data_IF_328449453563
#
_entry.id   IF_328449453563
#
_cell.length_a   1.000
_cell.length_b   1.000
_cell.length_c   1.000
_cell.angle_alpha   90.00
_cell.angle_beta   90.00
_cell.angle_gamma   90.00
#
_symmetry.space_group_name_H-M   'P 1'
#
loop_
_entity.id
_entity.type
_entity.pdbx_description
1 polymer ?
#
# COMPACT_ATOMS: atom_id res chain seq x y z
N UNK A 1 -13.61 26.97 -8.44
CA UNK A 1 -13.87 25.16 -8.56
C UNK A 1 -13.04 24.60 -7.31
N UNK A 2 -13.52 23.59 -7.14
CA UNK A 2 -12.66 22.37 -5.92
C UNK A 2 -11.66 21.61 -7.17
N UNK A 3 -10.89 21.25 -6.67
CA UNK A 3 -10.01 20.38 -7.46
C UNK A 3 -9.70 19.08 -7.41
N UNK A 4 -9.60 17.94 -7.59
CA UNK A 4 -8.83 16.33 -7.04
C UNK A 4 -7.64 16.78 -8.23
N UNK A 5 -6.50 16.27 -7.53
CA UNK A 5 -5.64 16.19 -8.61
C UNK A 5 -5.19 14.75 -8.50
N UNK A 6 -5.18 13.87 -9.56
CA UNK A 6 -4.34 12.56 -9.37
C UNK A 6 -2.81 13.03 -10.29
N UNK A 7 -1.82 12.36 -9.28
CA UNK A 7 -0.30 11.99 -9.44
C UNK A 7 -0.43 10.28 -9.25
N UNK A 8 0.16 10.50 -10.92
CA UNK A 8 0.71 8.68 -11.38
C UNK A 8 -0.70 8.57 -11.99
N UNK A 9 -1.23 9.54 -12.78
CA UNK A 9 -2.51 9.22 -13.70
C UNK A 9 -2.29 8.10 -14.76
N UNK A 10 -1.12 7.75 -15.25
CA UNK A 10 -0.68 6.78 -15.74
C UNK A 10 -0.87 5.39 -15.92
N UNK A 11 -1.14 5.48 -14.27
CA UNK A 11 -2.01 3.83 -13.45
C UNK A 11 -3.18 4.41 -14.43
N UNK A 12 -3.68 3.75 -15.32
CA UNK A 12 -4.75 3.75 -16.08
C UNK A 12 -6.30 3.48 -15.57
N UNK A 13 -6.05 2.00 -15.32
CA UNK A 13 -7.21 1.35 -14.45
C UNK A 13 -7.10 1.91 -13.09
N UNK A 14 -6.17 2.07 -12.22
CA UNK A 14 -6.43 2.67 -10.88
C UNK A 14 -7.11 3.94 -11.20
N UNK A 15 -6.80 5.12 -11.95
CA UNK A 15 -7.51 6.33 -11.93
C UNK A 15 -8.59 6.33 -12.81
N UNK A 16 -8.87 5.26 -13.48
CA UNK A 16 -10.46 5.13 -13.65
C UNK A 16 -11.13 4.26 -12.77
N UNK A 17 -10.73 3.78 -11.70
CA UNK A 17 -11.39 3.05 -10.46
C UNK A 17 -11.59 4.07 -9.73
N UNK A 18 -10.99 4.96 -8.81
CA UNK A 18 -11.10 6.03 -7.95
C UNK A 18 -11.56 7.16 -8.50
N UNK A 19 -11.37 7.91 -9.51
CA UNK A 19 -11.91 8.84 -10.23
C UNK A 19 -13.00 9.01 -11.09
N UNK A 20 -13.65 7.49 -11.95
CA UNK A 20 -14.94 7.07 -12.21
C UNK A 20 -15.90 6.93 -10.92
N UNK A 21 -14.94 6.26 -9.76
CA UNK A 21 -16.03 6.57 -8.24
C UNK A 21 -16.73 7.59 -7.69
N UNK A 22 -16.13 8.59 -8.12
CA UNK A 22 -15.85 10.17 -7.70
C UNK A 22 -17.06 10.61 -8.84
N UNK A 23 -16.94 10.16 -9.86
CA UNK A 23 -17.86 10.94 -11.19
C UNK A 23 -19.65 10.34 -10.45
N UNK A 24 -19.79 9.43 -9.25
CA UNK A 24 -20.86 8.84 -8.97
C UNK A 24 -21.21 9.28 -7.62
N UNK A 25 -20.27 10.71 -7.44
CA UNK A 25 -20.66 10.99 -6.10
C UNK A 25 -21.52 12.74 -6.46
N UNK A 26 -22.38 12.56 -5.98
CA UNK A 26 -23.33 14.03 -6.64
C UNK A 26 -22.82 15.25 -6.23
N UNK A 27 -21.94 15.05 -4.68
CA UNK A 27 -21.36 16.57 -3.86
C UNK A 27 -19.84 16.68 -4.92
N UNK A 28 -19.14 15.85 -5.83
CA UNK A 28 -18.23 15.91 -6.66
C UNK A 28 -18.71 16.49 -7.79
N UNK A 29 -19.55 16.58 -8.03
CA UNK A 29 -20.46 16.95 -9.25
C UNK A 29 -19.22 18.54 -9.44
N UNK A 30 -19.11 18.98 -10.88
CA UNK A 30 -18.11 20.53 -11.31
C UNK A 30 -16.91 20.61 -10.53
N UNK A 31 -16.50 19.34 -9.76
CA UNK A 31 -14.79 19.05 -9.98
C UNK A 31 -14.07 19.39 -10.79
N UNK A 32 -12.63 20.12 -11.13
CA UNK A 32 -11.88 19.51 -11.86
C UNK A 32 -10.83 18.00 -11.15
N UNK A 33 -11.08 17.53 -12.26
CA UNK A 33 -10.06 16.13 -12.01
C UNK A 33 -8.52 16.79 -13.22
N UNK A 34 -7.52 16.92 -12.50
CA UNK A 34 -6.25 17.18 -12.62
C UNK A 34 -5.50 16.05 -12.78
N UNK A 35 -4.90 15.69 -13.39
CA UNK A 35 -4.20 14.33 -13.60
C UNK A 35 -2.87 14.68 -14.64
N UNK A 36 -2.12 14.29 -13.43
CA UNK A 36 -0.55 14.04 -13.80
C UNK A 36 0.01 13.22 -13.79
N UNK A 37 1.07 13.09 -15.04
CA UNK A 37 2.05 11.76 -15.10
C UNK A 37 3.50 12.38 -16.09
N UNK A 38 4.30 11.81 -15.80
CA UNK A 38 5.18 11.80 -16.30
C UNK A 38 6.04 11.43 -17.69
N UNK A 39 4.95 10.10 -17.90
CA UNK A 39 4.53 9.46 -18.96
C UNK A 39 3.44 10.18 -20.14
N UNK A 40 3.72 10.86 -20.70
CA UNK A 40 2.88 11.80 -21.42
C UNK A 40 1.98 10.73 -22.64
N UNK A 41 2.36 9.65 -23.14
CA UNK A 41 1.51 8.72 -23.76
C UNK A 41 0.54 8.38 -22.80
N UNK A 42 0.95 7.22 -21.44
CA UNK A 42 -0.20 6.89 -20.52
C UNK A 42 -0.88 8.17 -19.86
N UNK A 43 -0.49 9.35 -19.97
CA UNK A 43 -1.62 10.61 -19.26
C UNK A 43 -2.46 10.76 -20.52
N UNK A 44 -2.21 10.98 -21.60
CA UNK A 44 -3.37 11.15 -22.89
C UNK A 44 -4.19 9.93 -22.59
N UNK A 45 -3.89 8.44 -22.91
CA UNK A 45 -4.42 7.20 -22.71
C UNK A 45 -5.31 7.47 -21.03
N UNK A 46 -5.06 8.14 -20.75
CA UNK A 46 -6.08 7.81 -19.18
C UNK A 46 -7.49 9.48 -19.51
N UNK A 47 -6.51 10.60 -19.61
CA UNK A 47 -7.43 11.63 -20.17
C UNK A 47 -8.02 10.88 -20.76
N UNK A 48 -8.02 10.02 -22.09
CA UNK A 48 -9.27 9.69 -23.41
C UNK A 48 -10.38 8.78 -22.52
N UNK A 49 -9.71 8.06 -21.69
CA UNK A 49 -10.61 6.94 -21.04
C UNK A 49 -11.55 7.95 -20.00
N UNK A 50 -11.10 8.28 -19.43
CA UNK A 50 -12.08 9.39 -18.49
C UNK A 50 -12.55 10.58 -19.02
N UNK A 51 -12.52 10.87 -20.38
CA UNK A 51 -13.68 11.75 -20.83
C UNK A 51 -14.84 10.84 -21.60
N UNK A 52 -14.34 9.86 -22.04
CA UNK A 52 -15.24 8.63 -22.75
C UNK A 52 -16.03 8.36 -21.35
N UNK A 53 -15.61 8.19 -20.28
CA UNK A 53 -16.90 7.63 -18.40
C UNK A 53 -17.64 9.17 -18.66
N UNK A 54 -16.79 10.21 -18.19
CA UNK A 54 -17.58 11.57 -17.74
C UNK A 54 -18.58 11.76 -19.09
N UNK A 55 -18.75 11.30 -20.45
CA UNK A 55 -19.64 11.87 -21.12
C UNK A 55 -20.86 10.70 -21.05
N UNK A 56 -20.53 9.38 -20.82
CA UNK A 56 -21.34 8.18 -20.48
C UNK A 56 -22.63 8.45 -19.26
N UNK A 57 -21.49 8.90 -18.40
CA UNK A 57 -22.05 8.98 -16.92
C UNK A 57 -22.95 10.33 -16.76
N UNK A 58 -22.86 11.21 -17.95
CA UNK A 58 -23.39 12.40 -17.83
C UNK A 58 -22.79 13.27 -16.62
N UNK A 59 -21.34 12.93 -16.85
CA UNK A 59 -20.71 13.87 -15.11
C UNK A 59 -20.93 15.04 -15.69
N UNK A 60 -20.88 15.93 -15.06
CA UNK A 60 -20.13 17.60 -14.87
C UNK A 60 -18.86 17.86 -14.45
N UNK A 61 -18.66 17.15 -14.00
CA UNK A 61 -16.76 17.42 -13.67
C UNK A 61 -16.45 17.63 -14.97
N UNK A 62 -14.49 18.42 -14.81
CA UNK A 62 -14.13 19.20 -15.78
C UNK A 62 -13.10 17.71 -16.13
N UNK A 63 -12.17 17.33 -16.86
CA UNK A 63 -11.14 16.69 -16.58
C UNK A 63 -10.06 17.34 -17.45
N UNK A 64 -8.92 17.67 -17.06
CA UNK A 64 -7.96 18.17 -17.28
C UNK A 64 -6.29 17.29 -17.21
N UNK A 65 -5.79 17.11 -18.48
CA UNK A 65 -4.18 16.71 -17.87
C UNK A 65 -2.91 17.94 -18.51
N UNK A 66 -2.43 17.53 -17.47
CA UNK A 66 -0.94 18.48 -16.89
C UNK A 66 0.23 18.20 -17.33
N UNK A 67 1.06 18.96 -18.03
CA UNK A 67 2.55 18.93 -17.85
C UNK A 67 3.37 18.93 -16.79
N UNK A 68 3.02 19.92 -15.87
CA UNK A 68 3.56 20.48 -14.83
C UNK A 68 3.04 20.07 -13.88
N UNK A 69 3.84 19.16 -12.82
CA UNK A 69 2.66 19.03 -11.74
C UNK A 69 2.82 20.02 -10.51
N UNK A 70 2.94 21.03 -10.61
CA UNK A 70 2.96 22.49 -9.55
C UNK A 70 1.22 23.01 -10.37
N UNK A 71 1.44 23.46 -11.15
CA UNK A 71 0.40 23.94 -11.91
C UNK A 71 -1.21 22.92 -11.87
N UNK A 72 -1.08 21.11 -12.13
CA UNK A 72 -1.82 20.38 -11.78
C UNK A 72 -2.52 20.15 -10.20
N UNK A 73 -1.20 20.76 -8.82
CA UNK A 73 -1.36 20.80 -7.65
C UNK A 73 -2.41 21.72 -7.09
N UNK A 74 -2.10 23.24 -8.32
CA UNK A 74 -2.61 24.53 -7.75
C UNK A 74 -4.26 24.77 -7.18
N UNK A 75 -4.05 24.75 -6.31
CA UNK A 75 -5.79 25.04 -5.61
C UNK A 75 -6.24 23.53 -5.06
N UNK A 76 -5.29 22.69 -5.97
CA UNK A 76 -6.12 21.28 -4.73
C UNK A 76 -6.34 21.33 -3.26
N UNK A 77 -7.86 20.62 -3.73
CA UNK A 77 -8.44 20.11 -2.34
C UNK A 77 -8.23 18.79 -1.67
N UNK A 78 -8.11 18.15 -2.66
CA UNK A 78 -7.67 16.92 -2.65
C UNK A 78 -6.34 15.87 -3.16
N UNK A 79 -5.24 15.63 -2.97
CA UNK A 79 -4.16 14.71 -3.87
C UNK A 79 -4.31 13.36 -3.59
N UNK A 80 -4.50 12.54 -4.99
CA UNK A 80 -4.38 11.08 -5.01
C UNK A 80 -3.22 10.56 -5.40
N UNK A 81 -2.07 9.99 -4.62
CA UNK A 81 -1.36 9.72 -5.31
C UNK A 81 -0.80 8.24 -5.56
N UNK A 82 -0.82 7.64 -7.00
CA UNK A 82 -0.69 6.34 -6.97
C UNK A 82 0.70 6.56 -8.05
N UNK A 83 1.98 6.76 -7.90
CA UNK A 83 3.43 6.34 -8.43
C UNK A 83 3.98 5.54 -8.05
N UNK A 84 4.50 4.42 -8.90
CA UNK A 84 5.64 3.86 -8.69
C UNK A 84 6.46 4.28 -9.50
N UNK A 85 7.96 4.76 -8.62
CA UNK A 85 9.31 5.27 -9.13
C UNK A 85 10.45 4.46 -9.51
N UNK A 86 10.89 4.22 -10.63
CA UNK A 86 11.41 3.22 -11.33
C UNK A 86 10.92 1.82 -11.67
N UNK A 87 9.34 1.93 -12.13
CA UNK A 87 8.59 0.65 -12.53
C UNK A 87 9.45 -0.60 -12.31
N UNK A 88 8.77 -1.45 -13.24
CA UNK A 88 8.96 -2.51 -13.57
C UNK A 88 10.08 -3.12 -13.91
N UNK A 89 10.85 -2.45 -14.65
CA UNK A 89 12.22 -2.07 -15.46
C UNK A 89 12.77 -0.69 -15.63
N UNK A 90 14.07 -0.60 -14.74
CA UNK A 90 14.98 -1.45 -14.10
C UNK A 90 14.84 -2.11 -13.10
N UNK A 91 13.86 -1.28 -11.86
CA UNK A 91 13.99 -1.12 -10.46
C UNK A 91 13.59 -2.73 -9.98
N UNK A 92 11.98 -2.74 -9.66
CA UNK A 92 11.69 -4.20 -9.53
C UNK A 92 12.23 -4.99 -10.08
N UNK A 93 13.18 -5.44 -10.98
CA UNK A 93 13.84 -6.37 -11.85
C UNK A 93 15.14 -6.88 -10.76
N UNK A 94 15.88 -5.13 -10.15
CA UNK A 94 17.31 -4.78 -9.84
C UNK A 94 17.04 -5.63 -8.37
N UNK A 95 15.61 -4.98 -7.47
CA UNK A 95 15.00 -5.19 -6.23
C UNK A 95 14.93 -7.34 -6.53
N UNK A 96 14.63 -7.77 -7.21
CA UNK A 96 15.27 -9.08 -7.56
C UNK A 96 16.15 -10.13 -7.60
N UNK A 97 16.74 -9.63 -8.72
CA UNK A 97 17.85 -10.48 -9.04
C UNK A 97 19.39 -9.98 -8.89
N UNK A 98 19.06 -8.60 -8.05
CA UNK A 98 20.37 -9.05 -7.19
C UNK A 98 20.58 -9.60 -5.76
N UNK A 99 19.01 -9.91 -4.95
CA UNK A 99 19.13 -10.23 -3.77
C UNK A 99 19.21 -12.35 -4.00
N UNK A 100 18.90 -12.38 -5.22
CA UNK A 100 19.15 -13.69 -5.57
C UNK A 100 20.59 -14.20 -5.74
N UNK A 101 21.68 -12.70 -6.10
CA UNK A 101 22.22 -13.25 -5.93
C UNK A 101 23.56 -14.12 -5.00
N UNK A 102 22.61 -13.69 -3.94
CA UNK A 102 23.16 -13.79 -2.49
C UNK A 102 22.51 -14.78 -1.69
N UNK A 103 21.22 -15.23 -2.65
CA UNK A 103 20.78 -16.92 -2.01
C UNK A 103 19.58 -15.72 -1.39
N UNK A 104 19.18 -14.93 -1.50
CA UNK A 104 17.98 -14.11 -1.17
C UNK A 104 16.89 -14.41 -1.47
N UNK A 105 15.77 -15.13 -1.64
CA UNK A 105 14.47 -15.47 -3.06
C UNK A 105 13.48 -14.87 -2.07
N UNK A 106 12.61 -14.05 -2.67
CA UNK A 106 11.55 -13.25 -2.28
C UNK A 106 10.35 -13.44 -3.12
N UNK A 107 8.86 -13.01 -2.76
CA UNK A 107 7.82 -13.72 -3.45
C UNK A 107 7.28 -11.73 -4.12
N UNK A 108 7.32 -11.22 -3.33
CA UNK A 108 6.61 -9.61 -3.63
C UNK A 108 8.17 -8.22 -3.77
N UNK A 109 8.94 -8.07 -2.57
CA UNK A 109 10.05 -7.13 -2.61
C UNK A 109 9.11 -5.78 -3.04
N UNK A 110 7.86 -5.30 -2.60
CA UNK A 110 7.41 -4.32 -2.22
C UNK A 110 7.19 -3.15 -1.78
N UNK A 111 6.85 -3.86 -0.94
CA UNK A 111 6.96 -2.98 0.75
C UNK A 111 7.69 -3.19 1.79
N UNK A 112 7.53 -4.14 2.41
CA UNK A 112 8.61 -4.58 3.40
C UNK A 112 9.57 -5.77 2.90
N UNK A 113 10.79 -5.98 3.34
CA UNK A 113 11.97 -6.84 3.31
C UNK A 113 12.85 -6.12 2.06
N UNK A 114 13.83 -6.46 1.95
CA UNK A 114 14.95 -6.14 0.86
C UNK A 114 14.85 -4.82 0.19
N UNK A 115 14.06 -5.40 -1.19
CA UNK A 115 12.86 -5.16 -2.05
C UNK A 115 12.27 -3.52 -1.82
N UNK A 116 11.32 -3.68 -0.66
CA UNK A 116 11.01 -2.84 0.16
C UNK A 116 11.37 -1.58 0.61
N UNK A 117 12.80 -1.87 1.08
CA UNK A 117 13.51 -0.61 1.58
C UNK A 117 14.10 -0.33 0.46
N UNK A 118 14.58 -1.13 -0.88
CA UNK A 118 15.53 0.15 -1.53
C UNK A 118 14.17 0.83 -2.72
N UNK A 119 12.99 0.22 -2.62
CA UNK A 119 11.63 1.01 -3.26
C UNK A 119 11.20 2.22 -2.42
N UNK A 120 11.83 2.24 -0.46
CA UNK A 120 10.92 3.43 -0.40
C UNK A 120 11.95 4.06 -0.28
N UNK A 121 13.49 4.14 -0.67
CA UNK A 121 15.08 4.58 -0.37
C UNK A 121 14.91 5.77 -1.68
N UNK A 122 14.47 5.50 -2.98
CA UNK A 122 13.94 5.63 -4.24
C UNK A 122 12.63 6.78 -4.81
N UNK A 123 11.69 6.36 -3.95
CA UNK A 123 10.03 6.95 -3.67
C UNK A 123 10.27 8.59 -2.59
N UNK A 124 11.07 8.04 -1.44
CA UNK A 124 10.76 8.69 -0.48
C UNK A 124 11.63 10.70 -0.98
N UNK A 125 12.65 10.72 -2.04
CA UNK A 125 12.70 12.22 -1.96
C UNK A 125 12.02 12.18 -3.26
N UNK A 126 11.58 11.41 -3.81
CA UNK A 126 10.64 12.24 -4.88
C UNK A 126 9.19 12.65 -4.33
N UNK A 127 8.67 12.00 -3.49
CA UNK A 127 7.43 12.18 -2.44
C UNK A 127 7.56 13.52 -1.67
N UNK A 128 9.07 13.68 -1.05
CA UNK A 128 8.81 14.94 -0.29
C UNK A 128 9.20 16.45 -1.07
N UNK A 129 9.47 15.67 -2.43
CA UNK A 129 9.06 16.69 -3.71
C UNK A 129 8.29 17.11 -4.06
N UNK A 130 7.16 16.17 -4.53
CA UNK A 130 5.68 16.23 -4.18
C UNK A 130 5.25 17.34 -3.10
N UNK A 131 5.18 16.86 -1.93
CA UNK A 131 5.09 17.83 -0.78
C UNK A 131 5.35 18.95 -0.60
N UNK A 132 6.30 19.46 -0.98
CA UNK A 132 7.01 20.86 -1.14
C UNK A 132 6.19 21.29 -1.83
N UNK A 133 5.35 20.85 -2.85
CA UNK A 133 5.20 21.61 -4.04
C UNK A 133 3.33 21.85 -3.65
N UNK A 134 2.64 20.99 -3.20
CA UNK A 134 1.75 20.80 -2.49
C UNK A 134 1.70 22.04 -1.03
N UNK A 135 2.79 22.09 0.00
CA UNK A 135 2.79 23.26 1.04
C UNK A 135 2.48 24.39 0.09
N UNK A 136 3.43 24.38 -1.39
CA UNK A 136 3.53 26.17 -1.59
C UNK A 136 2.38 26.24 -2.83
N UNK A 137 1.34 25.05 -3.27
CA UNK A 137 0.60 26.08 -3.52
C UNK A 137 -0.60 25.44 -3.61
N UNK A 138 -1.22 24.32 -2.70
CA UNK A 138 -2.36 23.87 -1.80
C UNK A 138 -2.01 23.18 -0.67
N UNK A 139 -1.72 24.14 0.44
CA UNK A 139 -1.49 23.72 2.06
C UNK A 139 -2.77 22.94 2.63
N UNK A 140 -3.75 23.06 2.03
CA UNK A 140 -4.72 22.92 3.00
C UNK A 140 -5.52 21.07 1.88
N UNK A 141 -4.49 21.07 1.22
CA UNK A 141 -5.18 19.37 0.37
C UNK A 141 -5.10 18.43 1.60
N UNK A 142 -5.92 17.51 1.50
CA UNK A 142 -5.36 16.29 1.87
C UNK A 142 -4.96 15.28 0.87
N UNK A 143 -3.82 14.55 1.35
CA UNK A 143 -3.27 13.53 0.76
C UNK A 143 -3.43 11.99 0.64
N UNK A 144 -4.10 11.40 0.02
CA UNK A 144 -4.33 10.32 -0.12
C UNK A 144 -3.56 9.47 -0.97
N UNK A 145 -2.85 8.71 -0.04
CA UNK A 145 -1.31 7.70 -0.68
C UNK A 145 -1.78 6.35 -0.56
N UNK A 146 -1.99 6.19 -2.65
CA UNK A 146 -1.64 4.95 -2.44
C UNK A 146 -0.51 4.17 -2.84
N UNK A 147 0.32 5.12 -2.53
CA UNK A 147 1.87 4.51 -2.99
C UNK A 147 2.61 3.46 -2.23
N UNK A 148 2.84 2.05 -2.09
CA UNK A 148 3.85 1.54 -1.39
C UNK A 148 4.84 2.09 -1.76
N UNK A 149 6.07 1.54 -0.83
CA UNK A 149 5.96 1.04 0.52
C UNK A 149 5.02 2.10 1.69
N UNK A 150 3.48 1.92 1.89
CA UNK A 150 2.90 2.61 2.50
C UNK A 150 3.11 3.25 3.81
N UNK A 151 3.50 2.88 4.79
CA UNK A 151 4.00 2.82 6.07
C UNK A 151 4.82 3.97 6.33
N UNK A 152 6.09 3.41 5.36
CA UNK A 152 7.35 4.39 5.15
C UNK A 152 7.19 5.47 4.18
N UNK A 153 6.23 5.65 3.36
CA UNK A 153 5.90 6.52 2.79
C UNK A 153 4.98 7.78 3.66
N UNK A 154 3.81 7.25 3.98
CA UNK A 154 2.76 7.85 5.08
C UNK A 154 3.42 8.48 6.12
N UNK A 155 4.57 7.62 6.50
CA UNK A 155 5.05 7.89 8.44
C UNK A 155 6.38 9.20 7.47
N UNK A 156 7.03 9.02 6.16
CA UNK A 156 8.09 10.00 6.44
C UNK A 156 6.90 11.41 6.10
N UNK A 157 5.82 11.21 5.35
CA UNK A 157 5.19 12.64 5.08
C UNK A 157 4.71 13.35 6.48
N UNK A 158 3.69 12.43 7.04
CA UNK A 158 3.77 12.26 8.67
C UNK A 158 4.51 13.51 9.89
N UNK A 159 6.39 12.87 9.57
CA UNK A 159 6.91 13.19 10.54
C UNK A 159 7.81 14.46 9.66
N UNK A 160 7.59 15.00 8.44
CA UNK A 160 9.01 15.50 8.03
C UNK A 160 8.38 16.66 7.32
N UNK A 161 7.12 16.53 7.00
CA UNK A 161 6.17 17.67 5.80
C UNK A 161 5.03 18.41 7.40
N UNK A 162 4.53 19.50 6.31
CA UNK A 162 3.23 19.76 6.74
C UNK A 162 1.95 19.03 6.08
N UNK A 163 1.84 18.59 5.18
CA UNK A 163 0.98 18.11 4.36
C UNK A 163 0.30 17.32 4.74
N UNK A 164 -1.17 16.65 5.47
CA UNK A 164 -2.28 16.66 5.95
C UNK A 164 -2.20 14.95 4.79
N UNK A 165 -1.96 14.17 5.54
CA UNK A 165 -2.09 12.90 4.92
C UNK A 165 -2.52 11.85 5.18
N UNK A 166 -3.32 10.61 4.17
CA UNK A 166 -3.22 9.45 5.14
C UNK A 166 -2.89 8.09 3.92
N UNK A 167 -2.34 6.98 4.42
CA UNK A 167 -2.14 5.84 3.72
C UNK A 167 -3.34 4.56 3.23
N UNK A 168 -3.46 4.62 2.27
CA UNK A 168 -4.90 3.76 2.12
C UNK A 168 -4.29 2.45 1.66
N UNK A 169 -4.90 1.11 1.97
CA UNK A 169 -4.65 -0.36 1.11
C UNK A 169 -5.92 -0.81 1.09
N UNK A 170 -5.57 -1.81 0.13
CA UNK A 170 -6.57 -2.70 -0.38
C UNK A 170 -6.88 -3.77 0.73
N UNK A 171 -6.05 -4.62 1.28
CA UNK A 171 -5.75 -5.54 2.27
C UNK A 171 -6.71 -4.97 3.57
N UNK A 172 -6.35 -4.73 4.23
CA UNK A 172 -7.20 -4.09 5.51
C UNK A 172 -8.82 -3.93 4.80
N UNK A 173 -9.04 -3.64 3.91
CA UNK A 173 -10.26 -3.19 3.02
C UNK A 173 -11.03 -4.60 3.33
N UNK A 174 -10.37 -5.51 2.54
CA UNK A 174 -10.96 -6.63 2.00
C UNK A 174 -10.49 -7.76 3.01
N UNK A 175 -9.89 -7.53 3.98
CA UNK A 175 -9.55 -8.71 5.08
C UNK A 175 -10.16 -10.06 5.49
N UNK A 176 -11.70 -9.06 5.86
CA UNK A 176 -12.83 -10.04 6.04
C UNK A 176 -13.38 -10.75 5.53
N UNK A 177 -13.73 -10.32 4.59
CA UNK A 177 -14.76 -10.38 3.59
C UNK A 177 -14.03 -11.98 3.12
N UNK A 178 -12.81 -11.47 2.62
CA UNK A 178 -12.36 -12.90 1.52
C UNK A 178 -11.56 -14.09 2.55
N UNK A 179 -11.20 -13.51 3.97
CA UNK A 179 -10.85 -14.76 4.91
C UNK A 179 -12.44 -15.79 4.98
N UNK A 180 -13.42 -14.70 5.29
CA UNK A 180 -14.67 -15.39 5.33
C UNK A 180 -15.17 -16.50 4.20
N UNK A 181 -14.86 -15.75 2.71
CA UNK A 181 -15.32 -16.38 1.60
C UNK A 181 -14.30 -17.61 1.57
N UNK A 182 -13.17 -17.59 1.85
CA UNK A 182 -12.21 -18.79 1.69
C UNK A 182 -12.54 -19.69 2.58
N UNK A 183 -13.39 -19.25 4.00
CA UNK A 183 -13.37 -20.84 4.92
C UNK A 183 -15.10 -20.62 4.37
N UNK A 184 -15.88 -20.06 3.81
CA UNK A 184 -17.19 -20.60 3.14
C UNK A 184 -18.13 -20.00 4.59
N UNK A 185 -17.77 -19.17 5.10
CA UNK A 185 -18.54 -18.08 6.14
C UNK A 185 -19.31 -17.00 5.28
N UNK A 186 -20.48 -16.70 6.18
CA UNK A 186 -21.25 -15.01 6.16
C UNK A 186 -20.39 -14.31 6.54
N UNK A 187 -20.19 -13.30 5.81
CA UNK A 187 -19.42 -12.14 5.98
C UNK A 187 -20.61 -10.59 6.19
N UNK A 188 -21.51 -10.95 6.11
CA UNK A 188 -22.70 -9.68 6.43
C UNK A 188 -23.23 -9.63 7.52
N UNK A 189 -23.21 -7.98 8.47
CA UNK A 189 -23.74 -8.30 9.73
C UNK A 189 -22.60 -8.11 10.53
N UNK A 190 -21.02 -8.13 10.31
CA UNK A 190 -20.04 -8.89 11.32
C UNK A 190 -19.59 -7.33 11.87
N UNK A 191 -19.29 -7.39 12.90
CA UNK A 191 -18.06 -6.80 13.84
C UNK A 191 -16.92 -6.64 13.69
N UNK A 192 -15.95 -5.98 13.24
CA UNK A 192 -14.30 -6.10 13.09
C UNK A 192 -13.79 -4.94 13.56
N UNK A 193 -12.66 -5.47 14.16
CA UNK A 193 -11.57 -4.60 14.62
C UNK A 193 -9.86 -4.56 14.10
N UNK A 194 -10.00 -4.12 13.21
CA UNK A 194 -8.18 -4.72 12.70
C UNK A 194 -7.41 -3.44 13.22
N UNK A 195 -5.83 -3.40 13.51
CA UNK A 195 -5.31 -2.69 13.87
C UNK A 195 -4.08 -3.14 13.83
N UNK A 196 -2.69 -2.65 13.32
CA UNK A 196 -1.10 -2.87 13.29
C UNK A 196 -0.55 -2.22 12.81
N UNK A 197 0.21 -2.66 11.30
CA UNK A 197 0.76 -1.38 10.68
C UNK A 197 0.24 -1.94 8.91
N UNK A 198 1.07 -1.50 8.13
CA UNK A 198 -0.02 -2.15 6.85
C UNK A 198 1.28 -3.07 6.24
N UNK A 199 0.18 -3.96 5.59
CA UNK A 199 0.39 -5.24 5.74
C UNK A 199 0.82 -6.38 6.76
N UNK A 200 1.17 -5.68 7.71
CA UNK A 200 0.71 -6.46 8.88
C UNK A 200 0.12 -6.04 10.10
N UNK A 201 -1.36 -6.43 9.78
CA UNK A 201 -2.46 -5.84 10.73
C UNK A 201 -3.21 -6.99 11.36
N UNK A 202 -3.56 -6.64 12.20
CA UNK A 202 -4.37 -8.10 12.92
C UNK A 202 -5.85 -7.89 12.70
N UNK A 203 -6.80 -8.68 12.64
CA UNK A 203 -8.38 -9.09 13.09
C UNK A 203 -8.55 -9.00 14.23
N UNK A 204 -8.79 -7.99 15.32
CA UNK A 204 -8.44 -8.57 17.00
C UNK A 204 -9.21 -8.62 17.30
N UNK A 205 -10.67 -8.41 16.87
CA UNK A 205 -11.64 -8.39 16.76
C UNK A 205 -12.71 -8.80 15.97
N UNK A 206 -13.88 -10.17 15.52
CA UNK A 206 -14.54 -10.48 14.96
C UNK A 206 -16.10 -11.11 15.06
N UNK A 207 -17.04 -10.71 15.02
CA UNK A 207 -18.36 -11.09 15.94
C UNK A 207 -19.43 -11.11 15.18
N UNK A 208 -20.58 -11.57 15.00
CA UNK A 208 -22.10 -11.47 14.96
C UNK A 208 -22.86 -11.51 15.71
N UNK A 209 -23.32 -10.55 15.77
CA UNK A 209 -24.19 -10.65 16.93
C UNK A 209 -24.14 -10.69 18.33
N UNK A 210 -23.13 -10.16 18.68
CA UNK A 210 -22.25 -10.44 20.01
C UNK A 210 -21.58 -11.37 20.11
N UNK A 211 -21.31 -13.00 19.49
CA UNK A 211 -21.04 -13.77 19.57
C UNK A 211 -19.67 -13.76 18.54
N UNK A 212 -18.53 -14.38 19.85
CA UNK A 212 -16.87 -14.03 18.82
C UNK A 212 -16.97 -15.80 17.80
N UNK A 213 -16.55 -15.07 16.74
CA UNK A 213 -16.15 -15.91 15.54
C UNK A 213 -15.03 -17.02 15.32
N UNK A 214 -13.81 -16.24 16.11
CA UNK A 214 -12.67 -16.93 15.86
C UNK A 214 -12.39 -18.29 16.42
N UNK A 215 -13.38 -19.24 16.99
CA UNK A 215 -13.09 -20.63 17.75
C UNK A 215 -13.46 -21.22 15.82
N UNK A 216 -14.27 -20.88 15.26
CA UNK A 216 -15.20 -21.33 13.80
C UNK A 216 -14.33 -20.86 13.15
N UNK A 217 -13.59 -19.78 12.84
CA UNK A 217 -12.84 -19.31 12.16
C UNK A 217 -11.62 -20.32 11.76
N UNK A 218 -10.90 -20.64 13.36
CA UNK A 218 -9.68 -21.63 13.59
C UNK A 218 -9.95 -22.79 13.42
N UNK A 219 -11.43 -23.66 13.22
CA UNK A 219 -11.87 -24.97 13.03
C UNK A 219 -11.65 -25.06 11.67
N UNK A 220 -12.12 -23.94 10.88
CA UNK A 220 -12.57 -24.02 9.28
C UNK A 220 -11.24 -24.21 8.56
N UNK A 221 -10.02 -22.88 9.43
CA UNK A 221 -8.87 -23.05 8.78
C UNK A 221 -7.85 -24.34 8.78
N UNK A 222 -7.94 -24.62 10.38
CA UNK A 222 -7.45 -26.31 10.28
C UNK A 222 -8.07 -27.50 9.43
N UNK A 223 -9.47 -27.35 9.24
CA UNK A 223 -10.06 -28.26 7.62
C UNK A 223 -9.11 -27.97 6.70
N UNK A 224 -8.79 -26.74 6.47
CA UNK A 224 -8.59 -26.50 4.81
C UNK A 224 -7.27 -26.47 4.84
N UNK A 225 -6.43 -26.19 5.84
CA UNK A 225 -4.64 -27.01 6.21
C UNK A 225 -4.57 -27.99 5.50
N UNK A 226 -5.66 -29.07 5.45
CA UNK A 226 -5.08 -30.78 5.16
C UNK A 226 -5.13 -30.72 3.54
N UNK A 227 -5.63 -29.33 2.68
CA UNK A 227 -5.49 -29.27 1.23
C UNK A 227 -4.73 -28.04 0.97
N UNK A 228 -4.25 -28.10 -0.26
CA UNK A 228 -3.26 -27.11 -0.69
C UNK A 228 -4.10 -26.01 -0.88
N UNK A 229 -3.77 -24.69 -0.47
CA UNK A 229 -4.35 -23.34 -1.08
C UNK A 229 -3.38 -22.21 -0.75
N UNK A 230 -3.98 -21.33 -1.63
CA UNK A 230 -3.21 -19.59 -1.54
C UNK A 230 -2.93 -19.38 -0.09
N UNK A 231 -3.30 -19.59 0.81
CA UNK A 231 -3.69 -19.09 2.25
C UNK A 231 -2.88 -19.55 3.47
N UNK A 232 -2.09 -20.42 2.95
CA UNK A 232 -1.06 -21.60 3.87
C UNK A 232 -0.40 -20.46 5.05
N UNK A 233 0.19 -19.73 4.99
CA UNK A 233 1.09 -19.15 5.64
C UNK A 233 0.45 -18.01 6.60
N UNK A 234 -0.41 -17.38 6.01
CA UNK A 234 -1.83 -16.46 7.16
C UNK A 234 -2.14 -17.16 8.18
N UNK A 235 -2.42 -18.73 7.56
CA UNK A 235 -3.49 -19.27 8.66
C UNK A 235 -2.11 -19.75 9.44
N UNK A 236 -1.25 -20.35 9.28
CA UNK A 236 -0.15 -21.03 10.12
C UNK A 236 0.66 -19.99 10.94
N UNK A 237 0.63 -18.86 10.38
CA UNK A 237 0.67 -17.10 11.27
C UNK A 237 -0.62 -17.41 12.46
N UNK A 238 -2.00 -17.88 12.34
CA UNK A 238 -2.69 -17.47 13.17
C UNK A 238 -2.90 -18.27 14.23
N UNK A 239 -2.27 -19.96 13.43
CA UNK A 239 -2.54 -21.06 14.35
C UNK A 239 -1.50 -20.98 15.01
N UNK A 240 -0.23 -20.39 14.95
CA UNK A 240 0.74 -20.00 15.81
C UNK A 240 0.87 -18.80 17.08
N UNK A 241 0.16 -17.61 16.47
CA UNK A 241 0.55 -16.37 17.19
C UNK A 241 -1.30 -15.86 17.63
N UNK A 242 -2.67 -16.64 16.68
CA UNK A 242 -3.68 -16.77 17.37
C UNK A 242 -4.71 -15.85 16.66
N UNK A 243 -4.11 -14.76 15.81
CA UNK A 243 -4.96 -13.74 15.20
C UNK A 243 -4.49 -13.71 13.63
N UNK A 244 -5.66 -13.37 12.70
CA UNK A 244 -5.59 -13.37 11.21
C UNK A 244 -4.78 -12.04 11.11
N UNK A 245 -3.85 -12.17 10.00
CA UNK A 245 -3.29 -11.24 9.66
C UNK A 245 -3.94 -10.63 8.35
N UNK A 246 -3.85 -9.43 7.75
CA UNK A 246 -4.38 -8.97 6.88
C UNK A 246 -3.77 -8.93 5.40
N UNK A 247 -2.45 -8.69 5.43
CA UNK A 247 -2.15 -8.96 4.12
C UNK A 247 -1.53 -11.10 3.48
N UNK A 248 -1.70 -11.24 2.26
CA UNK A 248 -1.65 -12.10 1.59
C UNK A 248 -0.47 -13.10 1.90
N UNK A 249 -0.87 -13.98 1.80
CA UNK A 249 0.87 -15.45 2.36
C UNK A 249 1.79 -15.14 1.44
N UNK A 250 1.40 -14.54 0.13
CA UNK A 250 2.86 -14.31 -0.56
C UNK A 250 3.68 -13.45 0.37
N UNK A 251 3.21 -12.11 0.47
CA UNK A 251 3.59 -10.95 1.30
C UNK A 251 4.13 -11.59 2.56
N UNK A 252 3.22 -12.17 3.30
CA UNK A 252 3.75 -12.48 4.85
C UNK A 252 4.56 -14.09 4.62
N UNK A 253 4.93 -14.63 3.86
CA UNK A 253 5.58 -15.45 3.46
C UNK A 253 7.44 -14.36 3.76
N UNK A 254 8.12 -13.34 3.06
CA UNK A 254 8.92 -12.92 3.31
C UNK A 254 8.61 -11.26 3.83
N UNK A 255 7.77 -11.32 4.99
CA UNK A 255 7.88 -10.74 5.95
C UNK A 255 8.35 -10.88 7.90
N UNK A 256 8.57 -12.09 7.85
CA UNK A 256 8.65 -12.87 8.64
C UNK A 256 9.94 -14.27 8.36
N UNK A 257 11.03 -14.17 9.32
CA UNK A 257 11.96 -15.06 9.02
C UNK A 257 12.20 -16.51 9.41
N UNK A 258 10.69 -16.62 9.02
CA UNK A 258 10.21 -18.12 8.96
C UNK A 258 9.76 -18.99 7.77
N UNK A 259 9.44 -18.35 7.03
CA UNK A 259 8.98 -19.71 5.67
C UNK A 259 9.83 -19.47 4.25
N UNK A 260 10.32 -18.03 3.88
CA UNK A 260 11.01 -18.70 3.01
C UNK A 260 13.03 -19.01 3.22
N UNK A 261 13.24 -20.36 3.27
CA UNK A 261 14.36 -20.41 4.23
C UNK A 261 14.91 -21.62 3.43
N UNK A 262 16.55 -21.39 3.48
CA UNK A 262 17.91 -22.10 2.70
C UNK A 262 17.82 -23.37 3.12
N UNK A 263 17.79 -23.41 4.44
CA UNK A 263 18.01 -24.65 5.36
C UNK A 263 16.59 -25.63 5.68
N UNK A 264 15.18 -25.31 4.92
CA UNK A 264 14.07 -25.31 4.86
C UNK A 264 13.32 -25.54 3.24
N UNK A 265 13.93 -26.04 2.38
CA UNK A 265 13.55 -25.59 0.90
C UNK A 265 12.15 -26.43 1.10
N UNK A 266 11.44 -27.19 1.97
CA UNK A 266 10.37 -27.69 1.21
C UNK A 266 9.31 -27.38 1.76
N UNK A 267 9.56 -26.05 2.23
CA UNK A 267 8.42 -24.87 3.12
C UNK A 267 7.75 -24.18 2.07
N UNK A 268 8.61 -24.07 0.82
CA UNK A 268 7.83 -23.48 0.15
C UNK A 268 6.82 -24.18 -1.24
N UNK A 269 7.22 -25.14 -1.13
CA UNK A 269 5.91 -26.10 -1.62
C UNK A 269 5.08 -27.17 -0.60
N UNK A 270 5.44 -27.31 0.84
CA UNK A 270 4.34 -27.66 1.82
C UNK A 270 3.10 -26.12 2.32
N UNK A 271 3.76 -24.46 2.10
CA UNK A 271 3.18 -23.77 2.20
C UNK A 271 2.55 -22.57 1.27
N UNK A 272 3.00 -23.50 -0.04
CA UNK A 272 2.52 -23.05 -1.43
C UNK A 272 2.94 -21.17 -2.16
N UNK A 273 4.07 -21.31 -1.43
CA UNK A 273 4.51 -19.90 -1.58
C UNK A 273 4.75 -19.57 -2.58
N UNK A 274 4.32 -18.36 -3.94
CA UNK A 274 4.54 -18.22 -4.85
C UNK A 274 6.13 -17.07 -5.03
N UNK A 275 7.23 -17.94 -5.15
CA UNK A 275 8.73 -17.02 -5.10
C UNK A 275 8.12 -16.32 -6.66
N UNK A 276 9.05 -15.22 -6.80
CA UNK A 276 9.32 -14.31 -7.95
C UNK A 276 7.71 -13.71 -8.66
N UNK A 277 6.70 -13.77 -7.76
CA UNK A 277 5.43 -13.36 -7.95
C UNK A 277 5.20 -12.26 -8.55
N UNK A 278 5.81 -11.35 -7.61
CA UNK A 278 5.65 -9.63 -8.36
C UNK A 278 6.23 -9.30 -9.63
N UNK A 279 6.97 -9.62 -10.02
CA UNK A 279 8.07 -9.76 -11.15
C UNK A 279 6.48 -10.46 -12.49
N UNK A 280 6.57 -11.59 -12.47
CA UNK A 280 5.48 -12.33 -12.82
C UNK A 280 3.71 -11.45 -13.40
N UNK A 281 3.18 -10.92 -12.28
CA UNK A 281 2.50 -10.01 -12.04
C UNK A 281 2.65 -8.91 -12.83
N UNK A 282 3.72 -8.23 -12.95
CA UNK A 282 4.19 -6.86 -14.15
C UNK A 282 4.29 -7.41 -15.25
N UNK A 283 4.70 -8.29 -15.64
CA UNK A 283 4.93 -9.11 -17.12
C UNK A 283 3.23 -9.03 -17.28
N UNK A 284 2.36 -9.75 -16.57
CA UNK A 284 1.44 -10.50 -17.21
C UNK A 284 0.37 -8.82 -17.05
N UNK A 285 0.40 -7.95 -16.14
CA UNK A 285 -0.58 -6.37 -16.28
C UNK A 285 0.03 -5.74 -17.82
N UNK A 286 1.44 -5.78 -17.62
CA UNK A 286 1.47 -5.36 -19.25
C UNK A 286 1.26 -6.10 -20.34
N UNK A 287 1.26 -7.47 -20.83
CA UNK A 287 0.21 -7.90 -21.59
C UNK A 287 -1.05 -7.54 -21.50
N UNK A 288 -1.76 -7.87 -20.32
CA UNK A 288 -3.05 -7.40 -20.44
C UNK A 288 -3.78 -6.02 -20.73
N UNK A 289 -2.81 -5.18 -20.44
CA UNK A 289 -2.93 -3.78 -20.81
C UNK A 289 -2.35 -3.82 -21.99
N UNK A 290 -1.39 -4.46 -22.87
CA UNK A 290 -1.55 -4.13 -24.57
C UNK A 290 -2.64 -4.83 -25.27
N UNK A 291 -3.36 -5.48 -24.85
CA UNK A 291 -4.69 -6.12 -24.84
C UNK A 291 -6.12 -5.19 -25.31
N UNK A 292 -6.02 -5.44 -23.80
CA UNK A 292 -7.36 -4.49 -23.27
C UNK A 292 -7.16 -2.99 -23.90
N UNK A 293 -6.35 -2.01 -24.10
CA UNK A 293 -6.25 -0.54 -24.19
C UNK A 293 -6.71 -0.64 -25.56
N UNK A 294 -6.89 -1.62 -26.52
CA UNK A 294 -7.94 -0.49 -27.50
C UNK A 294 -9.44 -1.09 -27.05
N UNK A 295 -9.92 -1.77 -26.51
CA UNK A 295 -11.11 -1.49 -26.01
C UNK A 295 -11.80 -1.00 -24.39
N UNK A 296 -10.50 -0.27 -23.99
CA UNK A 296 -11.01 0.84 -23.21
C UNK A 296 -10.38 1.97 -23.30
N UNK A 297 -9.17 2.13 -24.26
CA UNK A 297 -8.91 3.79 -24.55
C UNK A 297 -9.96 4.43 -25.52
N UNK A 298 -10.28 3.31 -26.56
CA UNK A 298 -10.97 3.77 -27.64
C UNK A 298 -12.35 3.50 -27.86
N UNK A 299 -12.77 2.92 -26.58
CA UNK A 299 -14.25 2.25 -26.54
C UNK A 299 -14.98 3.65 -25.87
N UNK A 300 -15.61 3.83 -27.01
CA UNK A 300 -17.09 5.44 -26.67
C UNK A 300 -17.52 4.77 -25.60
N UNK A 301 -18.21 3.32 -25.39
CA UNK A 301 -18.87 3.05 -24.28
C UNK A 301 -18.62 2.41 -23.22
N UNK A 302 -17.41 2.62 -22.82
CA UNK A 302 -17.08 2.31 -21.48
C UNK A 302 -18.02 3.03 -20.53
N UNK A 303 -17.97 2.00 -19.60
CA UNK A 303 -18.95 2.17 -18.23
C UNK A 303 -18.26 2.27 -16.88
N UNK A 304 -19.02 2.34 -15.87
CA UNK A 304 -18.18 2.26 -14.19
C UNK A 304 -19.27 1.98 -13.48
N UNK A 305 -19.09 1.22 -12.37
CA UNK A 305 -19.70 1.05 -11.54
C UNK A 305 -18.63 1.16 -10.14
N UNK A 306 -19.90 2.01 -9.49
CA UNK A 306 -18.86 2.46 -8.11
C UNK A 306 -18.18 1.40 -7.46
N UNK A 307 -17.25 1.36 -7.57
CA UNK A 307 -16.15 0.39 -6.74
C UNK A 307 -15.82 0.52 -5.18
N UNK A 308 -15.02 -0.70 -4.45
CA UNK A 308 -14.69 -0.42 -3.20
C UNK A 308 -14.08 0.82 -2.74
N UNK A 309 -13.11 1.39 -3.99
CA UNK A 309 -12.14 2.24 -3.32
C UNK A 309 -12.34 3.59 -2.64
N UNK A 310 -11.44 3.35 -1.36
CA UNK A 310 -11.89 4.32 -0.34
C UNK A 310 -11.92 5.72 -0.66
N UNK A 311 -11.16 5.80 -1.40
CA UNK A 311 -10.57 7.64 -1.91
C UNK A 311 -12.22 8.17 -2.25
N UNK A 312 -13.07 7.84 -3.03
CA UNK A 312 -14.13 8.44 -3.31
C UNK A 312 -15.17 8.67 -1.82
N UNK A 313 -15.04 7.34 -1.17
CA UNK A 313 -15.99 7.69 -0.14
C UNK A 313 -15.11 8.61 1.17
N UNK A 314 -14.15 8.24 1.28
CA UNK A 314 -13.55 9.74 2.04
C UNK A 314 -13.75 11.09 1.47
N UNK A 315 -13.69 11.55 0.06
CA UNK A 315 -13.92 12.71 -0.32
C UNK A 315 -15.44 13.20 -0.20
N UNK A 316 -16.22 12.06 -0.18
CA UNK A 316 -17.71 12.38 -0.28
C UNK A 316 -17.99 12.72 1.00
N UNK A 317 -17.59 12.08 2.44
CA UNK A 317 -17.84 12.19 3.75
C UNK A 317 -17.02 13.71 4.13
N UNK A 318 -16.43 13.97 3.38
CA UNK A 318 -15.65 14.79 3.79
C UNK A 318 -16.42 15.99 3.18
N UNK A 319 -16.92 16.12 1.75
CA UNK A 319 -18.08 17.00 0.86
C UNK A 319 -19.39 17.28 1.89
N UNK A 320 -20.13 16.24 1.96
CA UNK A 320 -21.18 15.61 2.77
C UNK A 320 -21.21 15.76 4.38
N UNK A 321 -20.41 15.60 4.82
CA UNK A 321 -20.61 15.27 6.16
C UNK A 321 -21.29 14.23 6.81
N UNK A 322 -21.53 13.43 5.62
CA UNK A 322 -21.92 12.20 6.23
C UNK A 322 -20.71 11.05 6.71
N UNK A 323 -20.70 10.48 7.60
CA UNK A 323 -19.69 9.42 8.37
C UNK A 323 -18.99 8.45 7.19
N UNK A 324 -17.82 7.99 6.99
CA UNK A 324 -17.28 7.32 6.66
C UNK A 324 -16.11 6.63 7.32
N UNK A 325 -16.51 5.44 7.83
CA UNK A 325 -15.11 4.43 8.50
C UNK A 325 -14.59 3.46 7.62
N UNK A 326 -12.93 3.32 7.77
CA UNK A 326 -12.07 2.58 7.00
C UNK A 326 -10.83 2.76 7.36
N UNK A 327 -9.87 1.67 7.02
CA UNK A 327 -8.74 1.75 7.72
C UNK A 327 -7.79 2.45 7.30
N UNK A 328 -7.09 3.23 7.84
CA UNK A 328 -5.98 4.18 7.40
C UNK A 328 -4.92 4.05 8.23
N UNK A 329 -3.78 4.28 7.58
CA UNK A 329 -2.02 4.50 8.12
C UNK A 329 -1.78 6.03 8.20
N UNK A 330 -1.74 6.19 9.51
CA UNK A 330 -1.49 7.46 10.08
C UNK A 330 0.12 7.14 11.44
N UNK A 331 0.36 7.97 11.59
CA UNK A 331 1.26 8.25 12.39
C UNK A 331 0.58 8.17 13.89
N UNK A 332 1.49 7.22 14.73
CA UNK A 332 1.25 7.01 15.70
C UNK A 332 0.60 7.58 17.28
N UNK A 333 0.56 8.95 16.79
CA UNK A 333 1.06 10.09 17.44
C UNK A 333 0.05 9.57 18.81
N UNK A 334 0.12 10.14 20.17
CA UNK A 334 -0.80 10.03 21.21
C UNK A 334 -1.12 8.46 21.69
N UNK A 335 -0.29 7.59 21.18
CA UNK A 335 -0.67 5.93 21.51
C UNK A 335 -2.04 5.62 20.92
N UNK A 336 -2.35 5.57 19.53
CA UNK A 336 -3.25 5.15 19.14
C UNK A 336 -2.96 3.87 18.88
N UNK A 337 -1.96 3.03 18.94
CA UNK A 337 -1.94 1.79 19.55
C UNK A 337 -0.69 1.63 20.66
N UNK A 338 -0.73 1.52 21.86
CA UNK A 338 -0.35 2.05 23.36
C UNK A 338 0.81 1.51 23.25
N UNK A 339 1.10 -0.11 22.73
CA UNK A 339 2.45 -0.95 22.85
C UNK A 339 3.35 -0.89 21.47
N UNK A 340 2.78 0.41 20.94
CA UNK A 340 3.95 0.29 19.88
C UNK A 340 4.18 1.20 19.72
N UNK A 341 6.01 2.18 19.15
CA UNK A 341 6.39 3.63 19.40
C UNK A 341 5.43 4.44 18.25
N UNK A 342 5.35 6.00 19.21
CA UNK A 342 4.46 7.15 18.65
C UNK A 342 5.24 7.50 17.21
N UNK A 343 6.31 7.26 17.19
CA UNK A 343 7.10 7.46 15.22
C UNK A 343 6.81 6.46 14.57
N UNK A 344 5.82 5.58 14.74
CA UNK A 344 6.01 4.24 13.54
C UNK A 344 4.16 4.83 12.81
N UNK A 345 3.97 4.85 11.52
CA UNK A 345 2.54 4.45 10.72
C UNK A 345 1.82 3.26 11.11
N UNK A 346 0.98 3.84 12.12
CA UNK A 346 0.48 2.25 12.01
C UNK A 346 -1.01 2.56 11.47
N UNK A 347 -1.68 0.99 11.25
CA UNK A 347 -3.03 1.05 10.26
C UNK A 347 -3.86 0.55 11.36
N UNK A 348 -5.16 1.82 11.24
CA UNK A 348 -6.01 1.91 12.30
C UNK A 348 -7.20 1.82 12.27
N UNK A 349 -8.87 2.12 12.56
CA UNK A 349 -9.80 2.58 11.92
C UNK A 349 -9.48 3.83 12.01
N UNK A 350 -10.53 4.61 10.99
CA UNK A 350 -10.52 5.99 10.94
C UNK A 350 -11.65 6.33 10.51
N UNK A 351 -12.34 7.78 10.90
CA UNK A 351 -13.28 8.18 10.76
C UNK A 351 -13.00 9.50 10.13
N UNK A 352 -13.89 9.40 8.35
CA UNK A 352 -13.88 10.74 7.41
C UNK A 352 -15.11 11.48 7.73
N UNK A 353 -15.30 12.61 7.86
CA UNK A 353 -16.53 13.68 7.77
C UNK A 353 -15.99 14.85 7.42
N UNK A 354 -16.76 16.33 7.73
CA UNK A 354 -16.69 17.72 7.33
C UNK A 354 -15.05 17.74 7.97
N UNK A 355 -14.97 17.39 8.96
CA UNK A 355 -13.69 17.99 9.94
C UNK A 355 -12.53 17.73 9.61
N UNK A 356 -12.50 16.27 8.52
CA UNK A 356 -11.47 15.74 8.03
C UNK A 356 -11.45 14.32 8.66
N UNK A 357 -9.94 13.94 8.52
CA UNK A 357 -10.18 12.35 8.86
C UNK A 357 -9.69 12.28 10.62
N UNK A 358 -10.18 11.77 11.35
CA UNK A 358 -9.89 11.16 12.65
C UNK A 358 -9.15 9.54 12.49
N UNK A 359 -8.27 9.34 13.10
CA UNK A 359 -8.25 7.93 13.69
C UNK A 359 -8.52 7.92 14.97
N UNK A 360 -8.83 6.65 15.01
CA UNK A 360 -9.61 5.83 16.43
C UNK A 360 -8.51 5.41 17.38
N UNK A 361 -8.11 5.27 18.29
CA UNK A 361 -7.57 4.86 19.65
C UNK A 361 -7.96 3.46 19.76
N UNK A 362 -7.23 2.37 19.29
CA UNK A 362 -7.34 0.86 19.73
C UNK A 362 -7.10 -0.05 21.11
N UNK A 363 -5.60 0.87 21.84
CA UNK A 363 -5.68 0.11 22.95
C UNK A 363 -3.75 -0.69 22.40
N UNK A 364 -3.80 -1.53 23.14
CA UNK A 364 -2.58 -2.56 23.34
C UNK A 364 -2.83 -3.41 22.32
N UNK A 365 -2.20 -3.92 21.41
CA UNK A 365 -2.04 -5.25 20.57
C UNK A 365 -1.71 -6.33 21.52
N UNK A 366 -2.17 -7.59 21.13
CA UNK A 366 -1.19 -8.74 22.21
C UNK A 366 0.13 -8.67 22.25
N UNK A 367 1.11 -9.31 22.84
CA UNK A 367 2.12 -8.69 22.51
C UNK A 367 3.12 -9.75 21.81
N UNK A 368 2.57 -10.70 21.05
CA UNK A 368 3.30 -11.14 20.22
C UNK A 368 2.96 -10.91 19.27
N UNK A 369 1.93 -10.14 18.77
CA UNK A 369 1.76 -9.65 17.74
C UNK A 369 2.23 -8.27 17.16
N UNK A 370 2.34 -7.15 18.82
CA UNK A 370 2.89 -6.46 18.60
C UNK A 370 4.35 -6.53 18.67
N UNK A 371 5.38 -7.82 18.69
CA UNK A 371 6.61 -7.65 18.76
C UNK A 371 6.82 -8.04 16.96
N UNK A 372 6.09 -8.69 16.78
CA UNK A 372 5.71 -8.79 15.50
C UNK A 372 6.00 -8.00 14.12
N UNK A 373 4.86 -6.73 14.67
CA UNK A 373 4.96 -5.35 14.35
C UNK A 373 6.09 -4.33 14.43
N UNK A 374 6.69 -4.77 15.75
CA UNK A 374 7.86 -3.85 15.80
C UNK A 374 9.31 -4.37 15.40
N UNK A 375 9.55 -5.47 14.88
CA UNK A 375 10.56 -6.20 13.80
C UNK A 375 10.38 -5.83 12.80
N UNK A 376 8.90 -5.12 12.19
CA UNK A 376 9.14 -4.78 10.98
C UNK A 376 9.40 -2.95 11.08
N UNK A 377 8.74 -2.27 12.07
CA UNK A 377 8.75 -1.19 12.49
C UNK A 377 9.93 -0.72 12.67
N UNK A 378 10.98 -1.22 13.06
CA UNK A 378 12.67 -1.07 13.26
C UNK A 378 13.55 -0.86 11.71
N UNK A 379 12.84 -1.71 10.58
CA UNK A 379 13.71 -1.28 9.63
C UNK A 379 12.19 -0.72 9.28
N UNK A 380 11.42 -0.52 8.93
CA UNK A 380 11.10 0.83 8.12
C UNK A 380 11.15 2.42 8.67
N UNK A 381 11.67 2.73 10.29
CA UNK A 381 12.12 3.49 10.85
C UNK A 381 13.75 4.03 10.62
N UNK A 382 14.50 2.93 10.26
CA UNK A 382 16.01 3.22 10.06
C UNK A 382 16.26 3.42 8.26
N UNK A 383 15.01 2.84 7.35
CA UNK A 383 14.70 2.97 6.26
C UNK A 383 14.44 4.60 5.59
N UNK A 384 13.80 5.14 6.78
CA UNK A 384 13.38 6.96 6.61
C UNK A 384 14.47 7.67 7.45
N UNK A 385 14.97 6.83 8.16
CA UNK A 385 16.44 7.76 8.85
C UNK A 385 17.48 7.92 7.81
N UNK A 386 17.55 6.22 6.94
CA UNK A 386 18.68 6.75 5.87
C UNK A 386 18.48 7.65 4.72
N UNK A 387 16.91 7.78 4.97
CA UNK A 387 16.76 8.69 3.39
C UNK A 387 16.82 9.92 3.98
N UNK A 388 16.54 10.18 4.84
CA UNK A 388 16.67 11.83 5.99
C UNK A 388 17.89 12.42 5.92
N UNK A 389 19.11 11.52 6.52
CA UNK A 389 20.26 12.07 6.84
C UNK A 389 21.12 11.69 5.37
N UNK A 390 21.12 10.51 4.60
CA UNK A 390 21.42 10.39 3.44
C UNK A 390 22.81 9.67 4.27
N UNK A 391 22.64 9.12 5.29
CA UNK A 391 23.65 7.90 5.60
C UNK A 391 23.80 6.30 5.02
N UNK A 392 24.68 6.16 4.47
CA UNK A 392 24.45 4.61 4.29
C UNK A 392 24.52 3.59 5.08
N UNK A 393 25.56 4.33 6.40
CA UNK A 393 25.31 3.05 7.29
C UNK A 393 23.64 2.73 8.00
N UNK A 394 22.70 3.90 7.57
CA UNK A 394 21.30 3.29 8.26
C UNK A 394 20.79 2.29 7.38
N UNK A 395 21.18 2.29 5.66
CA UNK A 395 20.84 1.28 4.95
C UNK A 395 20.63 -0.02 5.15
N UNK A 396 22.06 0.08 5.89
CA UNK A 396 22.65 -1.30 6.51
C UNK A 396 22.13 -1.61 7.43
N UNK A 397 21.83 -0.85 8.42
CA UNK A 397 20.71 -0.85 9.42
C UNK A 397 19.83 -1.91 9.41
N UNK A 398 19.44 -1.01 8.47
CA UNK A 398 17.89 -1.36 8.51
C UNK A 398 17.58 -2.45 7.41
N UNK A 399 18.42 -3.04 6.62
CA UNK A 399 18.51 -4.50 6.15
C UNK A 399 19.25 -5.53 7.04
N UNK A 400 20.03 -5.30 7.91
CA UNK A 400 20.32 -6.05 9.08
C UNK A 400 19.21 -6.34 9.98
N UNK A 401 18.43 -5.53 10.07
CA UNK A 401 17.15 -5.80 10.85
C UNK A 401 16.00 -6.22 10.47
N UNK A 402 16.10 -6.22 9.01
CA UNK A 402 15.17 -7.03 8.10
C UNK A 402 14.84 -8.72 8.40
N UNK A 403 13.52 -8.89 8.90
CA UNK A 403 13.75 -10.30 9.72
C UNK A 403 14.37 -11.48 8.63
N UNK A 404 13.36 -11.72 7.26
CA UNK A 404 14.03 -12.50 6.26
C UNK A 404 15.15 -12.12 5.80
N UNK A 405 16.10 -11.24 5.51
CA UNK A 405 17.42 -10.95 5.22
C UNK A 405 18.13 -11.16 6.49
N UNK A 406 18.06 -10.77 7.44
CA UNK A 406 19.03 -11.27 8.92
C UNK A 406 19.04 -12.56 9.38
N UNK A 407 17.69 -13.64 8.87
CA UNK A 407 17.69 -14.77 9.25
C UNK A 407 18.31 -15.88 7.92
N UNK A 408 18.91 -15.52 6.52
CA UNK A 408 19.34 -15.70 5.57
C UNK A 408 20.94 -15.93 5.59
N UNK A 409 21.13 -14.00 5.82
CA UNK A 409 22.44 -14.15 5.63
C UNK A 409 23.73 -13.73 6.75
N UNK A 410 24.72 -13.48 6.08
CA UNK A 410 25.87 -13.07 7.31
C UNK A 410 25.72 -11.86 7.66
N UNK A 411 26.10 -10.99 8.57
CA UNK A 411 26.30 -9.54 8.24
C UNK A 411 27.66 -8.78 7.10
N UNK A 412 28.24 -9.52 6.66
CA UNK A 412 29.12 -9.06 5.19
C UNK A 412 28.38 -9.34 4.06
N UNK A 413 27.89 -10.31 4.10
CA UNK A 413 27.08 -10.69 2.79
C UNK A 413 25.56 -9.51 2.66
N UNK A 414 24.85 -9.19 4.11
CA UNK A 414 23.86 -7.58 4.00
C UNK A 414 24.63 -6.94 3.17
N UNK A 415 26.06 -6.48 3.73
CA UNK A 415 26.19 -5.04 3.35
C UNK A 415 26.66 -5.00 1.78
N UNK A 416 27.60 -5.99 1.59
CA UNK A 416 27.48 -6.37 -0.15
C UNK A 416 26.28 -6.09 -0.70
N UNK A 417 25.17 -6.87 -0.25
CA UNK A 417 23.88 -6.95 -0.84
C UNK A 417 23.35 -5.65 -1.22
N UNK A 418 23.63 -4.71 -0.28
CA UNK A 418 23.15 -3.19 -0.13
C UNK A 418 24.31 -2.49 -1.26
N UNK A 419 25.48 -2.65 -1.21
CA UNK A 419 26.18 -2.07 -1.81
C UNK A 419 26.05 -2.15 -3.73
N UNK A 420 25.55 -3.68 -3.92
CA UNK A 420 25.32 -3.46 -5.24
C UNK A 420 23.80 -3.13 -5.32
N UNK A 421 23.18 -3.25 -4.23
CA UNK A 421 21.79 -2.71 -4.40
C UNK A 421 21.82 -1.41 -5.16
N UNK A 422 22.37 -0.66 -4.36
CA UNK A 422 23.12 0.86 -4.42
C UNK A 422 23.32 1.20 -5.57
N UNK A 423 24.87 0.32 -6.15
CA UNK A 423 25.59 0.49 -7.65
C UNK A 423 24.27 0.33 -8.74
N UNK A 424 23.22 -1.03 -8.31
CA UNK A 424 22.71 -0.85 -9.45
C UNK A 424 21.68 -0.24 -9.54
N UNK A 425 20.66 0.44 -8.82
CA UNK A 425 20.00 1.37 -9.00
C UNK A 425 20.36 2.75 -9.57
N UNK A 426 21.81 2.87 -8.86
CA UNK A 426 22.46 4.14 -9.82
C UNK A 426 22.06 5.52 -8.83
N UNK A 427 21.37 6.10 -10.40
CA UNK A 427 20.72 7.64 -10.41
C UNK A 427 19.03 7.49 -9.78
N UNK A 428 18.83 6.62 -9.84
CA UNK A 428 17.51 6.39 -9.22
C UNK A 428 17.48 6.48 -7.78
N UNK A 429 18.61 6.02 -6.91
CA UNK A 429 18.65 6.55 -5.52
C UNK A 429 20.00 7.80 -5.59
N UNK A 430 19.34 8.66 -4.34
CA UNK A 430 20.02 9.98 -4.01
C UNK A 430 21.55 9.38 -3.51
N UNK A 431 22.53 10.20 -3.70
CA UNK A 431 23.88 9.61 -2.71
C UNK A 431 24.08 9.60 -1.53
N UNK A 432 24.49 8.44 -1.28
CA UNK A 432 24.61 7.79 0.18
C UNK A 432 25.78 7.96 0.46
N UNK A 433 26.33 8.68 1.79
CA UNK A 433 27.48 8.69 2.19
C UNK A 433 27.96 8.32 3.43
#
# INVERSE_FOLDING_TARGET
MKKITFIGAGSTIFAKNVLGDCMHVPALQQFEFALYDIDKQRLSESQTLLTHLKNNLNSTITIKAYDDRKEALRGASYVINAIQVGGYKPSTVIDFEIPKKYGLRQTIGDTIGIGGLFRSLRTIPVLLDIAQDIEEVAPNAWFLNYTNPMAVLTGTLSRYTNVQNVGLCHSVQVCTRDLFKHLGMDHTGIEEKIAGINHVAWLLEVKKDGQDLYPEIKRRAKEKNKEKHHDMVRFQLMERFGYYVTESSEHNAEYHPYFIKSAYPELIDDLNIPLDEYPRRCVSQIERWEQMKQDLVDNAQITHERSIEYGSRIIEAMETGETFMFGGNVLNTGGLIANLPDKACVEVPCVANRSGITPTYVGKLPEQLAALNRTNINTQLLTIEAAITKKREHIYHAAMLDPHTSSELSIDDIVSLCDDLIEAHGNYLPEYR
#
